data_IF_100503007623
#
_entry.id   IF_100503007623
#
_cell.length_a   1.000
_cell.length_b   1.000
_cell.length_c   1.000
_cell.angle_alpha   90.00
_cell.angle_beta   90.00
_cell.angle_gamma   90.00
#
_symmetry.space_group_name_H-M   'P 1'
#
loop_
_entity.id
_entity.type
_entity.pdbx_description
1 polymer ?
#
# COMPACT_ATOMS: atom_id res chain seq x y z
N UNK A 1 -17.91 -27.56 -10.82
CA UNK A 1 -18.84 -26.19 -11.37
C UNK A 1 -17.83 -25.40 -12.06
N UNK A 2 -17.54 -25.34 -13.50
CA UNK A 2 -17.02 -24.36 -13.89
C UNK A 2 -17.36 -22.51 -13.64
N UNK A 3 -17.12 -21.82 -13.39
CA UNK A 3 -17.41 -20.60 -12.79
C UNK A 3 -18.75 -19.86 -13.63
N UNK A 4 -19.95 -19.99 -13.30
CA UNK A 4 -21.08 -19.49 -13.40
C UNK A 4 -21.25 -18.21 -14.09
N UNK A 5 -20.35 -16.95 -14.18
CA UNK A 5 -19.89 -16.15 -14.06
C UNK A 5 -19.58 -15.45 -15.68
N UNK A 6 -20.10 -14.72 -16.23
CA UNK A 6 -19.39 -13.88 -17.35
C UNK A 6 -18.49 -13.42 -17.06
N UNK A 7 -17.36 -14.00 -17.48
CA UNK A 7 -15.36 -13.25 -17.50
C UNK A 7 -15.32 -12.15 -18.35
N UNK A 8 -15.14 -11.00 -17.98
CA UNK A 8 -14.55 -9.89 -18.97
C UNK A 8 -13.17 -10.63 -19.58
N UNK A 9 -13.35 -10.42 -20.89
CA UNK A 9 -12.21 -10.73 -21.94
C UNK A 9 -10.92 -9.68 -21.65
N UNK A 10 -11.92 -8.46 -21.99
CA UNK A 10 -10.92 -7.15 -22.21
C UNK A 10 -11.93 -6.15 -21.54
N UNK A 11 -11.17 -4.97 -21.11
CA UNK A 11 -11.69 -3.94 -20.14
C UNK A 11 -10.60 -3.01 -20.63
N UNK A 12 -10.96 -2.05 -21.16
CA UNK A 12 -11.39 -0.69 -21.76
C UNK A 12 -11.79 0.35 -21.25
N UNK A 13 -10.95 1.45 -20.69
CA UNK A 13 -11.08 2.69 -20.40
C UNK A 13 -11.94 3.56 -21.52
N UNK A 14 -13.25 4.67 -21.51
CA UNK A 14 -13.23 5.26 -22.64
C UNK A 14 -12.87 6.79 -22.70
N UNK A 15 -11.67 6.96 -21.46
CA UNK A 15 -10.75 8.52 -20.77
C UNK A 15 -10.54 9.09 -22.01
N UNK A 16 -11.05 10.60 -22.43
CA UNK A 16 -10.19 11.01 -23.49
C UNK A 16 -8.80 11.09 -23.26
N UNK A 17 -7.91 11.17 -24.40
CA UNK A 17 -6.54 10.68 -24.25
C UNK A 17 -5.83 12.34 -24.32
N UNK A 18 -6.73 13.21 -24.47
CA UNK A 18 -6.59 14.43 -24.47
C UNK A 18 -7.65 15.57 -23.72
N UNK A 19 -7.37 16.74 -22.38
CA UNK A 19 -8.26 17.13 -22.26
C UNK A 19 -8.14 16.95 -20.29
N UNK A 20 -8.51 18.27 -19.61
CA UNK A 20 -8.48 17.84 -18.23
C UNK A 20 -8.64 16.51 -17.51
N UNK A 21 -7.85 16.24 -16.74
CA UNK A 21 -8.54 14.96 -15.92
C UNK A 21 -8.98 15.38 -14.78
N UNK A 22 -10.47 15.20 -15.40
CA UNK A 22 -11.69 15.06 -14.17
C UNK A 22 -12.00 13.79 -13.65
N UNK A 23 -12.14 13.73 -11.86
CA UNK A 23 -12.44 12.82 -11.74
C UNK A 23 -13.69 12.23 -12.11
N UNK A 24 -13.82 10.71 -12.69
CA UNK A 24 -15.21 10.34 -13.21
C UNK A 24 -15.22 10.71 -14.47
N UNK A 25 -14.35 11.35 -15.19
CA UNK A 25 -15.21 11.51 -16.53
C UNK A 25 -14.36 10.30 -17.38
N UNK A 26 -14.74 9.00 -16.96
CA UNK A 26 -14.50 7.97 -17.98
C UNK A 26 -15.33 7.04 -17.68
N UNK A 27 -15.67 5.99 -18.72
CA UNK A 27 -16.67 4.89 -18.44
C UNK A 27 -15.94 3.54 -18.55
N UNK A 28 -16.10 2.59 -18.38
CA UNK A 28 -15.31 0.91 -18.52
C UNK A 28 -16.53 0.39 -19.76
N UNK A 29 -15.51 0.25 -20.33
CA UNK A 29 -16.08 -0.71 -21.56
C UNK A 29 -15.30 -2.38 -21.12
N UNK A 30 -16.65 -3.09 -21.16
CA UNK A 30 -15.60 -4.57 -20.75
C UNK A 30 -16.59 -5.29 -21.72
N UNK A 31 -16.15 -6.57 -22.17
CA UNK A 31 -16.27 -7.25 -23.44
C UNK A 31 -16.37 -8.57 -22.78
N UNK A 32 -17.06 -9.51 -22.89
CA UNK A 32 -16.79 -11.40 -22.51
C UNK A 32 -16.74 -12.60 -23.25
N UNK A 33 -16.25 -11.51 -24.80
CA UNK A 33 -16.37 -12.53 -25.66
C UNK A 33 -17.69 -12.66 -26.58
N UNK A 34 -18.88 -12.32 -25.87
CA UNK A 34 -20.34 -12.35 -26.58
C UNK A 34 -20.86 -11.40 -26.70
N UNK A 35 -20.63 -10.44 -25.35
CA UNK A 35 -21.53 -9.64 -24.66
C UNK A 35 -20.60 -8.24 -24.15
N UNK A 36 -20.60 -7.08 -24.84
CA UNK A 36 -20.31 -5.75 -24.57
C UNK A 36 -21.11 -5.52 -23.41
N UNK A 37 -20.48 -4.75 -22.50
CA UNK A 37 -21.23 -3.82 -21.56
C UNK A 37 -20.53 -2.22 -21.30
N UNK A 38 -21.23 -1.80 -20.70
CA UNK A 38 -20.35 -0.49 -20.00
C UNK A 38 -21.12 0.22 -18.54
N UNK A 39 -20.07 0.03 -17.62
CA UNK A 39 -20.04 1.41 -16.46
C UNK A 39 -19.85 2.40 -16.44
N UNK A 40 -20.41 3.08 -15.77
CA UNK A 40 -20.69 4.59 -16.15
C UNK A 40 -20.22 4.85 -14.92
N UNK A 41 -19.32 6.04 -14.24
CA UNK A 41 -18.92 6.24 -12.87
C UNK A 41 -20.12 8.03 -12.54
N UNK A 42 -20.55 8.04 -11.62
CA UNK A 42 -21.61 9.49 -10.92
C UNK A 42 -20.74 9.99 -10.32
N UNK A 43 -21.25 11.11 -10.15
CA UNK A 43 -20.46 12.58 -9.49
C UNK A 43 -19.64 11.55 -8.36
N UNK A 44 -18.40 11.82 -8.47
CA UNK A 44 -17.33 11.51 -7.33
C UNK A 44 -17.90 11.83 -5.82
N UNK A 45 -18.23 10.98 -4.73
CA UNK A 45 -18.29 11.24 -3.28
C UNK A 45 -17.59 11.65 -2.50
N UNK A 46 -16.13 11.35 -3.04
CA UNK A 46 -15.23 12.14 -2.21
C UNK A 46 -14.04 13.20 -3.42
N UNK A 47 -13.61 14.08 -2.70
CA UNK A 47 -12.88 15.58 -2.66
C UNK A 47 -11.75 14.97 -2.78
N UNK A 48 -10.53 15.47 -3.14
CA UNK A 48 -9.10 15.16 -2.96
C UNK A 48 -8.85 15.77 -1.38
N UNK A 49 -9.42 17.23 -0.68
CA UNK A 49 -9.34 17.70 -0.08
C UNK A 49 -9.74 16.81 1.18
N UNK A 50 -10.53 15.61 1.08
CA UNK A 50 -11.25 14.64 2.01
C UNK A 50 -10.39 13.79 2.53
N UNK A 51 -9.12 13.64 1.78
CA UNK A 51 -7.70 12.71 1.97
C UNK A 51 -6.73 13.27 2.66
N UNK A 52 -6.93 15.16 2.55
CA UNK A 52 -5.65 15.54 2.91
C UNK A 52 -5.87 15.70 4.68
N UNK A 53 -5.10 15.06 5.14
CA UNK A 53 -5.03 14.81 6.86
C UNK A 53 -4.34 15.93 7.37
N UNK A 54 -4.71 16.62 8.13
CA UNK A 54 -4.60 17.88 8.58
C UNK A 54 -3.20 17.65 9.52
N UNK A 55 -2.32 18.36 8.57
CA UNK A 55 -0.98 17.91 8.92
C UNK A 55 -0.27 17.75 10.61
N UNK A 56 -0.84 18.94 11.30
CA UNK A 56 -0.19 19.57 12.53
C UNK A 56 -0.49 18.22 13.63
N UNK A 57 -1.24 16.97 13.53
CA UNK A 57 -1.56 16.10 15.28
C UNK A 57 -0.84 14.64 14.72
N UNK A 58 -1.24 14.07 12.73
CA UNK A 58 -0.86 12.85 12.84
C UNK A 58 1.02 12.68 12.51
N UNK A 59 1.38 14.00 12.33
CA UNK A 59 3.05 14.02 12.13
C UNK A 59 4.14 13.78 13.98
N UNK A 60 3.42 14.30 14.50
CA UNK A 60 3.94 14.44 15.32
C UNK A 60 3.78 13.01 16.54
N UNK A 61 3.18 12.10 16.63
CA UNK A 61 2.54 11.13 17.38
C UNK A 61 3.47 10.16 16.54
N UNK A 62 3.36 9.87 15.37
CA UNK A 62 4.49 9.05 14.04
C UNK A 62 5.58 9.58 14.50
N UNK A 63 6.55 10.86 14.66
CA UNK A 63 7.87 10.98 14.61
C UNK A 63 8.17 10.61 16.26
N UNK A 64 7.56 10.82 17.41
CA UNK A 64 8.53 9.75 18.61
C UNK A 64 7.74 8.52 18.57
N UNK A 65 7.18 7.69 17.93
CA UNK A 65 6.91 6.45 18.02
C UNK A 65 8.42 5.85 17.08
N UNK A 66 8.37 6.42 15.80
CA UNK A 66 9.54 6.13 14.95
C UNK A 66 11.34 5.98 15.81
N UNK A 67 11.46 7.50 16.89
CA UNK A 67 12.44 7.60 17.48
C UNK A 67 12.58 6.66 18.66
N UNK A 68 11.56 6.41 19.47
CA UNK A 68 11.16 4.93 20.42
C UNK A 68 11.54 3.94 19.85
N UNK A 69 11.05 3.29 18.96
CA UNK A 69 11.39 2.36 17.96
C UNK A 69 12.60 2.21 17.40
N UNK A 70 13.33 2.85 16.61
CA UNK A 70 14.78 2.76 16.39
C UNK A 70 15.67 3.08 17.54
N UNK A 71 15.80 3.40 18.70
CA UNK A 71 16.66 3.89 19.68
C UNK A 71 16.30 2.01 20.86
N UNK A 72 15.04 1.47 20.64
CA UNK A 72 14.36 0.36 20.96
C UNK A 72 15.47 -0.71 19.92
N UNK A 73 15.45 -0.40 18.92
CA UNK A 73 16.06 -1.54 18.04
C UNK A 73 17.39 -1.63 17.68
N UNK A 74 18.34 -0.61 17.99
CA UNK A 74 19.91 -0.97 18.06
C UNK A 74 20.19 -0.95 19.84
N UNK A 75 18.98 -0.51 20.48
CA UNK A 75 19.61 -1.48 21.63
C UNK A 75 19.74 -2.77 21.73
N UNK A 76 18.76 -3.58 21.44
CA UNK A 76 18.46 -4.79 21.64
C UNK A 76 19.33 -5.59 20.19
N UNK A 77 19.80 -4.66 18.67
CA UNK A 77 20.48 -5.47 18.21
C UNK A 77 22.23 -5.69 18.97
N UNK A 78 22.48 -3.89 20.01
CA UNK A 78 23.79 -4.45 20.46
C UNK A 78 23.95 -5.64 21.33
N UNK A 79 22.82 -5.91 22.45
CA UNK A 79 22.53 -7.14 23.17
C UNK A 79 22.71 -8.16 22.46
N UNK A 80 22.36 -8.78 21.36
CA UNK A 80 22.43 -9.75 20.39
C UNK A 80 23.72 -9.90 19.99
N UNK A 81 24.43 -8.40 19.50
CA UNK A 81 25.69 -8.70 18.93
C UNK A 81 26.49 -9.37 20.48
N UNK A 82 26.62 -8.84 21.22
CA UNK A 82 27.32 -8.75 23.07
C UNK A 82 27.27 -9.93 23.18
N UNK A 83 25.90 -10.65 23.55
CA UNK A 83 25.88 -12.66 23.72
C UNK A 83 26.58 -13.36 22.69
N UNK A 84 26.68 -12.82 21.83
CA UNK A 84 27.18 -14.15 20.54
C UNK A 84 28.67 -13.53 20.26
N UNK A 85 29.21 -12.65 21.14
CA UNK A 85 31.18 -12.01 21.81
C UNK A 85 30.94 -13.09 22.76
N UNK A 86 29.88 -13.29 23.76
CA UNK A 86 29.89 -13.72 24.98
C UNK A 86 30.37 -15.10 24.82
N UNK A 87 29.59 -15.62 23.98
CA UNK A 87 29.48 -17.32 23.71
C UNK A 87 30.58 -17.63 23.26
N UNK A 88 31.15 -16.86 22.15
CA UNK A 88 32.04 -17.00 21.22
C UNK A 88 33.66 -17.25 22.11
N UNK A 89 33.54 -16.24 22.92
CA UNK A 89 34.65 -16.15 23.62
C UNK A 89 34.68 -17.61 25.04
N UNK A 90 33.35 -17.85 24.80
CA UNK A 90 33.37 -18.90 25.97
C UNK A 90 33.40 -20.80 25.27
N UNK A 91 34.07 -20.29 24.21
CA UNK A 91 33.86 -21.48 22.75
C UNK A 91 35.50 -22.22 22.47
N UNK A 92 36.81 -21.05 22.97
CA UNK A 92 37.84 -21.14 22.25
C UNK A 92 38.56 -20.98 23.70
N UNK A 93 38.86 -22.57 24.79
CA UNK A 93 39.57 -22.65 25.37
C UNK A 93 38.73 -24.10 26.41
N UNK A 94 39.48 -24.94 26.03
CA UNK A 94 40.47 -25.69 27.21
C UNK A 94 40.51 -27.31 26.24
N UNK A 95 41.63 -27.59 25.81
CA UNK A 95 42.02 -29.19 25.76
C UNK A 95 42.24 -29.96 27.40
#
# INVERSE_FOLDING_TARGET
>A
MPATGDLARKVLSTRPREGQERANDDNILFWTGEKLGMVSFTTPLFKAKDFEVADSEAATEDGERKRVYKDGMRKALAWQADEVRFMGTSGMGMA
#
